data_IF_741762300721
#
_entry.id   IF_741762300721
#
_cell.length_a   1.000
_cell.length_b   1.000
_cell.length_c   1.000
_cell.angle_alpha   90.00
_cell.angle_beta   90.00
_cell.angle_gamma   90.00
#
_symmetry.space_group_name_H-M   'P 1'
#
loop_
_entity.id
_entity.type
_entity.pdbx_description
1 polymer ?
#
# COMPACT_ATOMS: atom_id res chain seq x y z
N UNK A 1 -10.04 1.66 -0.04
CA UNK A 1 -10.65 0.54 -0.72
C UNK A 1 -10.56 0.32 -1.94
N UNK A 2 -10.81 1.56 -2.91
CA UNK A 2 -10.41 1.82 -4.47
C UNK A 2 -9.18 1.19 -4.98
N UNK A 3 -7.81 2.19 -4.48
CA UNK A 3 -6.59 1.30 -4.82
C UNK A 3 -6.51 -0.11 -4.32
N UNK A 4 -6.86 -0.68 -3.34
CA UNK A 4 -6.50 -1.82 -3.01
C UNK A 4 -7.39 -2.92 -3.82
N UNK A 5 -8.43 -2.82 -4.52
CA UNK A 5 -9.07 -3.34 -5.55
C UNK A 5 -8.48 -3.30 -6.85
N UNK A 6 -7.71 -2.12 -7.38
CA UNK A 6 -7.27 -1.97 -8.00
C UNK A 6 -6.10 -2.92 -8.38
N UNK A 7 -4.95 -2.66 -7.37
CA UNK A 7 -3.65 -3.90 -7.29
C UNK A 7 -4.09 -5.12 -6.85
N UNK A 8 -5.45 -5.54 -6.36
CA UNK A 8 -5.82 -6.81 -6.57
C UNK A 8 -6.14 -7.75 -8.54
N UNK A 9 -7.05 -6.90 -9.03
CA UNK A 9 -7.41 -6.65 -10.21
C UNK A 9 -5.82 -6.66 -10.99
N UNK A 10 -4.64 -6.02 -10.82
CA UNK A 10 -3.79 -5.71 -11.44
C UNK A 10 -2.97 -6.85 -10.94
N UNK A 11 -2.79 -7.62 -9.97
CA UNK A 11 -2.39 -9.16 -9.31
C UNK A 11 -3.10 -9.89 -10.09
N UNK A 12 -3.96 -10.30 -10.59
CA UNK A 12 -4.93 -11.33 -11.61
C UNK A 12 -4.48 -10.94 -12.68
N UNK A 13 -4.57 -10.11 -13.07
CA UNK A 13 -4.54 -9.77 -14.66
C UNK A 13 -2.71 -10.38 -14.83
N UNK A 14 -2.03 -9.76 -14.29
CA UNK A 14 -0.61 -10.49 -14.36
C UNK A 14 -0.05 -11.65 -13.35
N UNK A 15 -1.39 -12.64 -13.51
CA UNK A 15 -0.94 -13.75 -12.92
C UNK A 15 0.16 -13.72 -11.86
N UNK A 16 0.10 -12.95 -11.03
CA UNK A 16 1.24 -13.07 -9.92
C UNK A 16 0.71 -13.21 -8.24
N UNK A 17 0.84 -13.10 -7.37
CA UNK A 17 0.47 -13.47 -6.13
C UNK A 17 0.18 -12.15 -5.79
N UNK A 18 -1.19 -11.83 -4.67
CA UNK A 18 -1.86 -10.61 -4.66
C UNK A 18 -1.00 -9.70 -3.58
N UNK A 19 -1.16 -8.63 -3.73
CA UNK A 19 -0.71 -8.03 -2.82
C UNK A 19 -0.97 -7.87 -1.17
N UNK A 20 0.13 -8.01 -0.67
CA UNK A 20 0.35 -8.16 0.84
C UNK A 20 0.60 -6.72 1.73
N UNK A 21 -0.07 -6.55 2.29
CA UNK A 21 -0.28 -5.31 3.88
C UNK A 21 0.31 -5.74 4.95
N UNK A 22 0.99 -4.22 5.11
CA UNK A 22 1.39 -4.49 6.79
C UNK A 22 1.51 -3.27 7.08
N UNK A 23 0.24 -2.77 8.31
CA UNK A 23 0.11 -1.93 8.96
C UNK A 23 0.63 -1.95 10.36
N UNK A 24 1.38 -1.05 10.47
CA UNK A 24 2.62 -0.65 12.10
C UNK A 24 2.05 0.97 12.49
N UNK A 25 1.61 0.39 14.22
CA UNK A 25 1.15 1.34 14.50
C UNK A 25 2.33 2.34 15.77
N UNK A 26 2.27 3.39 15.63
CA UNK A 26 3.56 3.86 16.04
C UNK A 26 2.30 5.07 17.41
N UNK A 27 3.26 4.59 18.24
CA UNK A 27 2.02 5.25 19.64
C UNK A 27 3.33 6.11 20.34
N UNK A 28 3.07 7.35 19.84
CA UNK A 28 3.63 8.47 20.68
C UNK A 28 2.54 9.82 21.57
N UNK A 29 2.44 10.84 21.21
CA UNK A 29 1.68 12.02 21.32
C UNK A 29 0.30 11.32 21.13
N UNK A 30 0.44 11.50 19.61
CA UNK A 30 -0.52 10.53 19.10
C UNK A 30 -0.40 9.57 18.36
N UNK A 31 -1.63 8.95 18.13
CA UNK A 31 -1.19 7.31 17.38
C UNK A 31 -1.20 7.95 15.77
N UNK A 32 -0.21 7.22 15.23
CA UNK A 32 0.37 7.42 13.71
C UNK A 32 0.34 5.58 12.98
N UNK A 33 -0.26 5.88 11.68
CA UNK A 33 -0.28 4.60 11.42
C UNK A 33 0.26 4.55 9.63
N UNK A 34 1.73 3.49 9.89
CA UNK A 34 2.09 3.38 8.66
C UNK A 34 2.08 2.05 7.64
N UNK A 35 1.49 2.37 6.42
CA UNK A 35 1.65 1.03 5.75
C UNK A 35 2.66 0.45 4.45
N UNK A 36 2.62 -0.09 4.61
CA UNK A 36 3.44 -1.26 3.46
C UNK A 36 3.19 -2.22 2.96
N UNK A 37 2.94 -1.92 1.22
CA UNK A 37 2.97 -2.53 0.53
C UNK A 37 4.18 -3.52 -0.08
N UNK A 38 3.79 -4.80 -0.07
CA UNK A 38 4.43 -5.75 -0.55
C UNK A 38 3.85 -6.56 -2.03
N UNK A 39 4.20 -6.03 -3.55
CA UNK A 39 3.94 -6.27 -4.65
C UNK A 39 5.15 -7.18 -5.60
N UNK A 40 5.10 -8.15 -6.56
CA UNK A 40 5.58 -8.51 -7.16
C UNK A 40 7.30 -8.32 -6.96
N UNK A 41 7.75 -8.78 -5.41
CA UNK A 41 9.01 -8.28 -4.79
C UNK A 41 9.51 -7.04 -4.20
N UNK A 42 8.73 -6.25 -4.90
CA UNK A 42 9.22 -5.15 -4.75
C UNK A 42 8.13 -4.30 -3.51
N UNK A 43 8.55 -3.30 -2.90
CA UNK A 43 8.44 -3.38 -1.22
C UNK A 43 8.10 -1.30 -1.17
N UNK A 44 6.89 -0.96 -0.89
CA UNK A 44 6.47 0.43 -1.28
C UNK A 44 6.35 0.59 0.39
N UNK A 45 6.63 1.56 0.76
CA UNK A 45 6.33 2.22 1.86
C UNK A 45 5.78 3.25 1.96
N UNK A 46 4.08 3.49 2.73
CA UNK A 46 3.33 4.36 2.97
C UNK A 46 3.57 5.72 3.69
N UNK A 47 3.33 6.69 3.19
CA UNK A 47 3.18 8.02 4.13
C UNK A 47 2.69 7.83 6.01
N UNK A 48 3.16 8.10 6.73
CA UNK A 48 2.11 8.41 8.12
C UNK A 48 1.17 8.76 8.26
N UNK A 49 -0.24 8.09 8.41
CA UNK A 49 -1.84 8.29 8.49
C UNK A 49 -2.23 8.82 9.90
N UNK A 50 -3.40 9.42 9.99
CA UNK A 50 -4.19 9.23 11.22
C UNK A 50 -5.08 8.32 11.68
N UNK A 51 -4.93 6.84 10.78
CA UNK A 51 -5.63 5.57 10.85
C UNK A 51 -5.40 4.71 10.04
N UNK A 52 -5.30 3.40 9.96
CA UNK A 52 -5.23 2.13 9.33
C UNK A 52 -5.16 2.05 7.80
N UNK A 53 -6.96 3.11 8.19
CA UNK A 53 -7.75 2.99 6.65
C UNK A 53 -6.93 3.81 5.68
N UNK A 54 -6.62 4.78 6.01
CA UNK A 54 -5.61 5.57 5.57
C UNK A 54 -4.42 5.63 5.20
N UNK A 55 -4.04 4.84 5.83
CA UNK A 55 -2.55 4.14 5.67
C UNK A 55 -2.85 3.28 4.56
N UNK A 56 -3.24 2.39 4.53
CA UNK A 56 -3.34 1.55 3.74
C UNK A 56 -3.67 2.07 2.62
N UNK A 57 -4.56 2.94 2.13
CA UNK A 57 -4.95 3.62 1.47
C UNK A 57 -3.89 4.47 0.18
N UNK A 58 -3.22 5.01 0.86
CA UNK A 58 -1.93 6.10 0.60
C UNK A 58 -0.85 5.02 0.03
N UNK A 59 -0.69 4.05 0.81
CA UNK A 59 0.19 3.06 0.05
C UNK A 59 0.14 2.47 -0.90
N UNK A 60 -0.77 2.02 -1.19
CA UNK A 60 -1.66 1.24 -2.35
C UNK A 60 -1.52 2.20 -3.71
N UNK A 61 -2.13 3.56 -3.48
CA UNK A 61 -1.67 4.57 -4.52
C UNK A 61 -0.31 4.84 -4.43
N UNK A 62 0.83 4.98 -3.88
CA UNK A 62 1.53 4.94 -3.91
C UNK A 62 2.26 3.73 -4.58
N UNK A 63 1.99 2.59 -4.36
CA UNK A 63 2.10 1.69 -5.39
C UNK A 63 1.80 2.08 -6.47
N UNK A 64 0.80 2.29 -6.80
CA UNK A 64 0.60 2.62 -8.33
C UNK A 64 1.09 3.59 -9.16
N UNK A 65 1.17 4.89 -8.22
CA UNK A 65 2.04 5.83 -8.88
C UNK A 65 3.76 4.97 -9.25
N UNK A 66 3.93 4.26 -8.40
CA UNK A 66 5.48 3.96 -8.29
C UNK A 66 5.00 2.86 -10.20
N UNK A 67 4.81 2.31 -9.88
CA UNK A 67 4.50 1.39 -11.24
C UNK A 67 4.09 1.81 -12.77
N UNK A 68 3.09 3.08 -12.68
CA UNK A 68 2.86 3.85 -13.85
C UNK A 68 3.73 4.51 -14.01
N UNK A 69 4.30 4.96 -13.12
CA UNK A 69 5.44 6.26 -13.18
C UNK A 69 7.12 5.99 -13.95
N UNK A 70 7.36 4.06 -14.12
CA UNK A 70 8.30 3.85 -14.34
C UNK A 70 8.18 3.57 -16.41
N UNK A 71 9.09 5.00 -16.12
CA UNK A 71 9.47 4.48 -18.35
C UNK A 71 10.54 4.67 -17.99
#
# INVERSE_FOLDING_TARGET
>A
MFFKSIMNEYATKLNVAMPTYSTVQIIRVLPVFVSTLVFNDNKYAGDAARNKKEAEHLVARHAIISILGTR
#
